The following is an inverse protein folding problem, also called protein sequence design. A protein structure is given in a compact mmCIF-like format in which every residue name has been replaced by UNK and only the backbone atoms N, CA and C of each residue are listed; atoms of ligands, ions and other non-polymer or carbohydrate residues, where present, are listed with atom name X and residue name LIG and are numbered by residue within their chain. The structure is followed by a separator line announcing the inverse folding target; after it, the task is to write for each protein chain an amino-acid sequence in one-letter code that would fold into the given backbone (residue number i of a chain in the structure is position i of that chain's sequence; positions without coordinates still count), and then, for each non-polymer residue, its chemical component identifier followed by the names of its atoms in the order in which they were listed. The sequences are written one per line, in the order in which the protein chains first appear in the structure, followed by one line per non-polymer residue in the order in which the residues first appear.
data_IF_092309380166
#
_entry.id   IF_092309380166
#
_cell.length_a   1.000
_cell.length_b   1.000
_cell.length_c   1.000
_cell.angle_alpha   90.00
_cell.angle_beta   90.00
_cell.angle_gamma   90.00
#
_symmetry.space_group_name_H-M   'P 1'
#
loop_
_entity.id
_entity.type
_entity.pdbx_description
1 polymer ?
#
# COMPACT_ATOMS: atom_id res chain seq x y z
N UNK A 1 -19.98 -29.46 -19.90
CA UNK A 1 -20.84 -28.78 -20.68
C UNK A 1 -20.61 -28.96 -22.06
N UNK A 2 -19.73 -29.11 -22.86
CA UNK A 2 -19.35 -29.49 -23.96
C UNK A 2 -20.01 -31.06 -24.67
N UNK A 3 -20.46 -31.54 -23.96
CA UNK A 3 -21.49 -32.66 -24.35
C UNK A 3 -23.08 -32.52 -24.42
N UNK A 4 -23.69 -31.40 -23.72
CA UNK A 4 -24.51 -30.60 -23.21
C UNK A 4 -25.40 -29.52 -24.76
N UNK A 5 -24.38 -29.03 -25.07
CA UNK A 5 -23.84 -28.17 -26.10
C UNK A 5 -24.18 -29.02 -27.48
N UNK A 6 -23.49 -30.14 -27.57
CA UNK A 6 -23.43 -30.42 -28.76
C UNK A 6 -24.94 -31.86 -28.95
N UNK A 7 -25.16 -32.03 -27.79
CA UNK A 7 -26.85 -32.67 -28.04
C UNK A 7 -28.03 -31.56 -28.16
N UNK A 8 -27.91 -30.61 -27.71
CA UNK A 8 -28.83 -29.58 -28.05
C UNK A 8 -29.08 -29.30 -29.27
N UNK A 9 -27.50 -29.39 -29.86
CA UNK A 9 -27.60 -29.16 -31.33
C UNK A 9 -27.93 -30.20 -32.85
N UNK A 10 -28.07 -31.25 -31.80
CA UNK A 10 -28.38 -32.62 -32.46
C UNK A 10 -30.14 -32.94 -32.14
N UNK A 11 -31.10 -32.20 -31.88
CA UNK A 11 -31.86 -32.83 -31.27
C UNK A 11 -31.65 -33.88 -29.56
N UNK A 12 -30.69 -34.10 -29.30
CA UNK A 12 -30.92 -35.21 -28.45
C UNK A 12 -31.60 -35.01 -27.34
N UNK A 13 -31.69 -35.80 -26.43
CA UNK A 13 -32.08 -35.31 -24.82
C UNK A 13 -31.04 -34.92 -24.50
N UNK A 14 -30.92 -33.96 -23.34
CA UNK A 14 -29.95 -33.81 -22.53
C UNK A 14 -29.71 -34.67 -21.38
N UNK A 15 -29.23 -35.83 -20.99
CA UNK A 15 -29.08 -36.23 -20.00
C UNK A 15 -29.15 -35.52 -18.82
N UNK A 16 -29.89 -35.69 -17.71
CA UNK A 16 -30.46 -34.74 -16.55
C UNK A 16 -29.34 -35.82 -16.19
N UNK A 17 -28.96 -34.63 -14.87
CA UNK A 17 -27.80 -34.81 -14.28
C UNK A 17 -27.87 -35.40 -13.10
N UNK A 18 -26.93 -36.76 -12.81
CA UNK A 18 -27.23 -37.41 -11.79
C UNK A 18 -27.00 -36.71 -10.24
N UNK A 19 -27.31 -37.51 -9.08
CA UNK A 19 -27.70 -36.92 -8.03
C UNK A 19 -26.36 -36.70 -7.05
N UNK A 20 -25.21 -37.38 -7.90
CA UNK A 20 -23.27 -37.34 -7.50
C UNK A 20 -22.57 -36.26 -7.90
N UNK A 21 -23.37 -35.98 -9.25
CA UNK A 21 -23.02 -34.54 -10.24
C UNK A 21 -23.21 -33.41 -9.56
N UNK A 22 -24.68 -33.33 -9.05
CA UNK A 22 -25.24 -32.30 -8.16
C UNK A 22 -24.76 -31.77 -7.01
N UNK A 23 -24.76 -33.17 -6.74
CA UNK A 23 -23.56 -32.92 -4.81
C UNK A 23 -22.08 -32.25 -5.12
N UNK A 24 -21.34 -32.62 -5.71
CA UNK A 24 -20.16 -32.30 -6.50
C UNK A 24 -20.10 -30.77 -6.99
N UNK A 25 -21.07 -30.65 -7.78
CA UNK A 25 -21.15 -29.15 -8.29
C UNK A 25 -21.31 -28.05 -7.07
N UNK A 26 -22.42 -28.35 -6.38
CA UNK A 26 -22.65 -27.70 -5.00
C UNK A 26 -21.49 -27.72 -4.42
N UNK A 27 -20.68 -28.28 -3.98
CA UNK A 27 -19.41 -28.75 -3.13
C UNK A 27 -18.38 -27.55 -3.85
N UNK A 28 -18.33 -27.60 -5.19
CA UNK A 28 -17.57 -26.63 -5.59
C UNK A 28 -17.99 -25.23 -5.32
N UNK A 29 -19.08 -24.78 -5.67
CA UNK A 29 -19.71 -23.39 -6.19
C UNK A 29 -19.18 -23.19 -4.87
N UNK A 30 -20.11 -23.43 -3.61
CA UNK A 30 -20.07 -23.56 -2.19
C UNK A 30 -18.56 -22.93 -1.49
N UNK A 31 -17.93 -24.14 -2.00
CA UNK A 31 -15.79 -24.29 -1.70
C UNK A 31 -15.66 -22.93 -1.88
N UNK A 32 -15.66 -22.65 -3.13
CA UNK A 32 -15.19 -21.43 -3.75
C UNK A 32 -15.76 -20.23 -3.12
N UNK A 33 -16.93 -20.24 -3.14
CA UNK A 33 -17.44 -18.73 -2.01
C UNK A 33 -16.94 -18.99 -0.79
N UNK A 34 -16.43 -20.20 0.20
CA UNK A 34 -16.08 -20.25 1.64
C UNK A 34 -15.04 -19.79 1.08
N UNK A 35 -13.79 -19.93 0.45
CA UNK A 35 -12.58 -19.63 0.69
C UNK A 35 -11.99 -18.48 -0.13
N UNK A 36 -12.92 -17.49 -0.76
CA UNK A 36 -13.18 -16.21 -0.90
C UNK A 36 -13.90 -15.43 -0.14
N UNK A 37 -14.74 -15.96 1.26
CA UNK A 37 -14.61 -15.12 2.48
C UNK A 37 -14.00 -15.22 3.04
N UNK A 38 -13.24 -16.54 3.72
CA UNK A 38 -11.85 -16.23 4.61
C UNK A 38 -11.24 -15.66 4.32
N UNK A 39 -10.59 -15.74 3.00
CA UNK A 39 -9.58 -14.77 2.50
C UNK A 39 -10.03 -12.98 2.75
N UNK A 40 -11.16 -12.93 2.47
CA UNK A 40 -11.69 -11.26 2.88
C UNK A 40 -11.98 -11.20 4.07
N UNK A 41 -12.27 -12.05 5.49
CA UNK A 41 -11.90 -11.96 6.47
C UNK A 41 -10.41 -11.91 7.17
N UNK A 42 -9.74 -12.42 6.56
CA UNK A 42 -8.87 -12.48 6.88
C UNK A 42 -7.54 -10.82 6.96
N UNK A 43 -7.91 -10.54 5.52
CA UNK A 43 -7.57 -9.41 5.01
C UNK A 43 -8.39 -8.20 6.22
N UNK A 44 -9.40 -8.30 6.21
CA UNK A 44 -10.43 -7.05 6.76
C UNK A 44 -9.87 -7.17 8.24
N UNK A 45 -9.42 -8.33 8.96
CA UNK A 45 -8.75 -8.69 10.02
C UNK A 45 -7.43 -7.88 10.03
N UNK A 46 -6.48 -8.68 9.44
CA UNK A 46 -5.09 -7.60 9.00
C UNK A 46 -5.34 -6.09 9.12
N UNK A 47 -5.90 -5.58 8.14
CA UNK A 47 -6.39 -4.09 8.14
C UNK A 47 -7.04 -3.57 9.10
N UNK A 48 -7.64 -4.40 10.12
CA UNK A 48 -8.03 -4.17 11.35
C UNK A 48 -6.96 -3.94 12.11
N UNK A 49 -6.20 -4.55 12.09
CA UNK A 49 -4.89 -4.61 13.17
C UNK A 49 -3.82 -3.22 13.04
N UNK A 50 -3.61 -3.03 11.94
CA UNK A 50 -2.34 -2.24 11.35
C UNK A 50 -2.91 -1.09 10.64
N UNK A 51 -4.36 -0.78 10.34
CA UNK A 51 -4.64 0.37 9.72
C UNK A 51 -6.45 0.70 10.23
N UNK A 52 -6.16 0.91 11.87
CA UNK A 52 -7.65 0.26 12.29
C UNK A 52 -8.32 1.92 11.82
N UNK A 53 -7.86 3.02 11.31
CA UNK A 53 -8.92 3.82 10.67
C UNK A 53 -9.56 3.76 9.52
N UNK A 54 -8.90 3.30 8.80
CA UNK A 54 -9.34 2.90 7.30
C UNK A 54 -10.17 1.96 7.61
N UNK A 55 -10.43 1.10 8.71
CA UNK A 55 -11.16 -0.05 8.67
C UNK A 55 -12.56 -0.36 8.51
N UNK A 56 -13.40 1.31 9.15
CA UNK A 56 -14.46 1.42 8.80
C UNK A 56 -15.09 1.88 7.96
N UNK A 57 -14.34 2.47 6.54
CA UNK A 57 -14.24 2.67 5.42
C UNK A 57 -14.59 1.66 4.29
N UNK A 58 -13.70 0.44 4.77
CA UNK A 58 -13.27 -0.74 4.15
C UNK A 58 -14.73 -1.64 4.32
N UNK A 59 -15.54 -1.61 5.21
CA UNK A 59 -16.74 -2.45 5.42
C UNK A 59 -17.61 -1.67 4.56
N UNK A 60 -17.51 -0.66 3.97
CA UNK A 60 -18.72 0.43 3.45
C UNK A 60 -19.45 -0.56 1.98
N UNK A 61 -17.84 -0.86 1.38
CA UNK A 61 -18.29 -1.56 0.15
C UNK A 61 -18.85 -2.73 0.42
N UNK A 62 -18.22 -4.15 0.94
CA UNK A 62 -18.77 -5.51 1.41
C UNK A 62 -19.92 -5.43 2.14
N UNK A 63 -20.28 -4.05 2.86
CA UNK A 63 -21.49 -3.80 3.92
C UNK A 63 -22.82 -4.21 2.70
N UNK A 64 -22.31 -2.58 1.61
CA UNK A 64 -23.92 -2.22 1.18
C UNK A 64 -23.48 -3.02 0.04
N UNK A 65 -22.90 -4.05 -0.66
CA UNK A 65 -23.09 -5.03 -1.52
C UNK A 65 -23.94 -6.08 -0.85
N UNK A 66 -23.42 -6.35 0.23
CA UNK A 66 -24.48 -7.65 0.83
C UNK A 66 -25.68 -7.20 1.10
N UNK A 67 -26.05 -6.36 1.76
CA UNK A 67 -27.73 -5.64 2.08
C UNK A 67 -28.21 -5.20 0.70
N UNK A 68 -27.59 -5.21 -0.50
CA UNK A 68 -28.08 -5.13 -2.23
C UNK A 68 -28.76 -6.41 -2.46
N UNK A 69 -27.66 -6.96 -1.86
CA UNK A 69 -27.78 -8.47 -2.88
C UNK A 69 -28.68 -9.08 -2.01
N UNK A 70 -29.12 -8.99 -1.04
CA UNK A 70 -29.71 -9.95 0.27
C UNK A 70 -31.10 -9.03 -0.17
N UNK A 71 -31.55 -7.95 -0.53
CA UNK A 71 -32.53 -7.27 -0.98
C UNK A 71 -32.72 -7.72 -2.16
N UNK A 72 -31.96 -7.99 -3.58
CA UNK A 72 -32.50 -8.29 -4.51
C UNK A 72 -32.88 -9.87 -4.17
N UNK A 73 -32.15 -10.56 -3.81
CA UNK A 73 -32.57 -12.15 -3.34
C UNK A 73 -34.09 -11.91 -3.02
N UNK A 74 -34.09 -11.35 -1.96
CA UNK A 74 -35.43 -11.68 -1.41
C UNK A 74 -36.60 -11.17 -1.77
N UNK A 75 -36.63 -10.16 -2.45
CA UNK A 75 -37.44 -9.60 -3.54
C UNK A 75 -37.62 -10.84 -4.71
N UNK A 76 -36.60 -10.87 -5.41
CA UNK A 76 -37.17 -12.16 -6.25
C UNK A 76 -37.78 -13.26 -5.94
N UNK A 77 -37.64 -14.01 -3.89
CA UNK A 77 -38.03 -15.09 -3.74
C UNK A 77 -39.81 -14.76 -3.64
N UNK A 78 -39.89 -13.48 -2.78
CA UNK A 78 -40.89 -13.03 -3.01
C UNK A 78 -41.90 -12.54 -4.17
N UNK A 79 -41.30 -12.53 -4.89
CA UNK A 79 -42.74 -11.28 -6.23
C UNK A 79 -42.56 -12.08 -7.26
N UNK A 80 -41.85 -13.51 -7.66
CA UNK A 80 -41.37 -14.09 -9.10
C UNK A 80 -42.55 -14.67 -9.51
N UNK A 81 -43.85 -14.92 -9.08
CA UNK A 81 -44.99 -14.74 -9.47
C UNK A 81 -45.54 -14.16 -10.90
N UNK A 82 -44.83 -12.85 -11.18
CA UNK A 82 -44.90 -12.12 -12.60
C UNK A 82 -43.62 -11.55 -12.81
N UNK A 83 -43.47 -12.56 -14.14
CA UNK A 83 -42.29 -11.77 -14.86
C UNK A 83 -41.32 -10.93 -15.48
N UNK A 84 -43.23 -9.97 -15.76
CA UNK A 84 -42.32 -8.53 -15.61
C UNK A 84 -42.21 -7.47 -14.54
N UNK A 85 -42.35 -8.11 -13.33
CA UNK A 85 -41.82 -7.36 -12.25
C UNK A 85 -40.25 -7.61 -12.22
N UNK A 86 -39.41 -8.04 -12.45
CA UNK A 86 -37.81 -8.71 -12.19
C UNK A 86 -37.13 -7.68 -13.19
N UNK A 87 -37.47 -7.09 -14.32
CA UNK A 87 -37.01 -6.37 -15.46
C UNK A 87 -36.74 -4.94 -14.75
N UNK A 88 -38.37 -4.28 -14.22
CA UNK A 88 -38.32 -2.80 -14.14
C UNK A 88 -36.94 -2.70 -12.72
N UNK A 89 -36.82 -4.05 -11.64
CA UNK A 89 -36.04 -3.70 -11.16
C UNK A 89 -34.73 -3.53 -11.04
N UNK A 90 -34.53 -4.81 -12.17
CA UNK A 90 -32.90 -4.11 -12.60
C UNK A 90 -32.35 -3.07 -13.16
N UNK A 91 -33.59 -2.74 -13.65
CA UNK A 91 -33.48 -1.36 -14.59
C UNK A 91 -33.30 -0.07 -13.31
N UNK A 92 -33.83 -0.54 -12.41
CA UNK A 92 -33.48 0.72 -11.39
C UNK A 92 -32.34 0.32 -10.91
N UNK A 93 -31.79 -0.91 -10.65
CA UNK A 93 -30.81 -1.15 -9.68
C UNK A 93 -29.22 -0.37 -10.97
N UNK A 94 -29.50 -0.71 -12.15
CA UNK A 94 -28.76 -0.12 -12.63
C UNK A 94 -28.64 1.61 -12.84
N UNK A 95 -30.04 2.17 -12.94
CA UNK A 95 -29.90 3.20 -12.43
C UNK A 95 -29.63 3.90 -11.24
N UNK A 96 -29.51 3.38 -10.22
CA UNK A 96 -28.87 3.27 -9.01
C UNK A 96 -27.48 3.41 -9.03
N UNK A 97 -26.80 2.29 -9.69
CA UNK A 97 -25.52 2.47 -10.18
C UNK A 97 -24.58 3.52 -10.75
N UNK A 98 -25.35 4.31 -12.08
CA UNK A 98 -24.95 5.02 -12.84
C UNK A 98 -25.15 6.10 -12.23
N UNK A 99 -25.89 6.48 -11.06
CA UNK A 99 -26.22 7.99 -10.21
C UNK A 99 -25.31 7.83 -9.01
N UNK A 100 -24.97 6.64 -8.35
CA UNK A 100 -24.50 6.25 -7.27
C UNK A 100 -22.74 6.38 -7.03
N UNK A 101 -22.64 5.77 -8.19
CA UNK A 101 -20.91 4.97 -8.66
C UNK A 101 -20.69 6.25 -9.28
N UNK A 102 -20.37 7.27 -9.59
CA UNK A 102 -19.37 8.64 -9.89
C UNK A 102 -19.87 8.93 -9.01
N UNK A 103 -20.23 9.60 -7.88
CA UNK A 103 -19.80 10.32 -5.84
C UNK A 103 -19.50 9.25 -5.51
N UNK A 104 -19.53 7.84 -5.76
CA UNK A 104 -18.61 6.71 -4.63
C UNK A 104 -17.17 7.37 -5.46
N UNK A 105 -17.54 6.71 -6.86
CA UNK A 105 -15.34 7.17 -7.21
C UNK A 105 -15.04 8.39 -7.23
N UNK A 106 -15.79 9.53 -7.17
CA UNK A 106 -15.05 10.97 -6.75
C UNK A 106 -14.36 10.66 -5.20
N UNK A 107 -15.55 9.86 -4.46
CA UNK A 107 -14.92 9.68 -2.79
C UNK A 107 -14.04 8.92 -3.00
N UNK A 108 -14.07 7.44 -3.70
CA UNK A 108 -12.82 6.93 -3.83
C UNK A 108 -11.43 7.57 -4.94
N UNK A 109 -11.65 7.87 -5.72
CA UNK A 109 -11.00 9.12 -6.52
C UNK A 109 -9.65 10.02 -5.82
N UNK A 110 -10.83 11.07 -5.01
CA UNK A 110 -10.14 12.06 -4.37
C UNK A 110 -9.56 11.43 -2.85
N UNK A 111 -9.67 10.39 -2.41
CA UNK A 111 -9.60 9.39 -1.20
C UNK A 111 -7.93 8.72 -2.11
N UNK A 112 -7.78 8.51 -2.69
CA UNK A 112 -6.73 7.44 -3.34
C UNK A 112 -5.53 8.68 -4.22
N UNK A 113 -5.59 9.51 -3.79
CA UNK A 113 -4.23 10.64 -4.04
C UNK A 113 -3.87 10.44 -3.12
N UNK A 114 -3.08 8.78 -2.40
CA UNK A 114 -2.30 8.30 -1.48
C UNK A 114 -0.85 9.27 -1.48
N UNK A 115 -1.59 10.42 -0.97
CA UNK A 115 -0.68 11.81 -0.47
C UNK A 115 -1.07 12.07 0.65
N UNK A 116 -1.52 12.18 1.58
CA UNK A 116 -1.42 12.69 3.01
C UNK A 116 -0.81 13.98 2.99
N UNK A 117 -1.24 15.25 2.37
CA UNK A 117 -0.33 16.53 2.70
C UNK A 117 -0.77 16.67 4.25
N UNK A 118 0.33 17.00 5.09
CA UNK A 118 0.51 16.95 6.61
C UNK A 118 1.19 18.37 7.06
N UNK A 119 0.23 18.65 8.11
CA UNK A 119 0.53 19.96 8.53
C UNK A 119 1.92 20.12 9.52
N UNK A 120 2.25 18.98 9.93
CA UNK A 120 3.60 18.86 10.34
C UNK A 120 3.58 16.95 10.53
N UNK A 121 5.05 16.78 10.77
CA UNK A 121 5.71 15.84 11.12
C UNK A 121 4.49 14.55 11.56
N UNK A 122 3.95 13.35 11.26
CA UNK A 122 3.46 12.43 12.53
C UNK A 122 3.79 12.06 13.31
N UNK A 123 3.42 12.01 14.74
CA UNK A 123 3.88 11.85 15.96
C UNK A 123 4.24 10.01 15.79
N UNK A 124 4.72 9.58 16.83
CA UNK A 124 5.55 8.42 17.05
C UNK A 124 6.25 7.86 15.55
N UNK A 125 6.58 8.71 14.78
CA UNK A 125 7.69 8.25 13.47
C UNK A 125 8.78 8.61 13.38
N UNK A 126 9.70 8.14 13.30
CA UNK A 126 11.19 8.94 12.93
C UNK A 126 11.33 10.16 11.89
N UNK A 127 11.31 10.83 11.71
CA UNK A 127 11.19 11.66 10.75
C UNK A 127 12.19 12.78 10.88
N UNK A 128 13.45 13.26 10.05
CA UNK A 128 13.90 14.45 10.16
C UNK A 128 13.73 15.59 9.42
N UNK A 129 13.62 16.79 9.58
CA UNK A 129 12.88 17.80 8.58
C UNK A 129 14.27 18.79 7.93
N UNK A 130 13.57 19.39 7.14
CA UNK A 130 15.09 20.15 6.83
C UNK A 130 15.39 21.55 7.48
N UNK A 131 14.27 21.69 8.54
CA UNK A 131 14.57 23.13 9.45
C UNK A 131 16.15 22.23 10.79
N UNK A 132 15.66 20.65 11.24
CA UNK A 132 16.42 20.36 12.06
C UNK A 132 17.85 20.19 11.38
N UNK A 133 18.04 19.69 9.63
CA UNK A 133 19.72 19.71 8.83
C UNK A 133 19.86 21.14 9.04
N UNK A 134 19.08 22.07 8.47
CA UNK A 134 20.06 22.95 8.65
C UNK A 134 20.22 24.20 9.56
N UNK A 135 20.06 23.68 10.89
CA UNK A 135 20.00 23.55 11.84
C UNK A 135 19.49 25.00 12.62
N UNK A 136 19.22 26.04 11.69
CA UNK A 136 18.12 27.21 12.07
C UNK A 136 16.73 27.26 11.39
N UNK A 137 15.77 28.11 12.64
CA UNK A 137 14.21 28.27 12.25
C UNK A 137 14.24 29.03 10.47
N UNK A 138 13.55 28.30 9.59
CA UNK A 138 13.14 28.63 8.27
C UNK A 138 12.02 29.55 8.50
N UNK A 139 11.57 30.02 9.26
CA UNK A 139 10.56 30.86 9.36
C UNK A 139 9.80 31.81 8.73
N UNK A 140 8.64 32.00 7.88
CA UNK A 140 7.55 32.47 6.76
C UNK A 140 7.85 31.76 5.44
N UNK A 141 8.87 30.60 5.10
CA UNK A 141 8.62 29.74 4.06
C UNK A 141 7.30 29.20 3.93
N UNK A 142 7.14 28.71 2.59
CA UNK A 142 5.93 27.50 2.14
C UNK A 142 6.82 26.44 2.34
N UNK A 143 6.23 25.63 3.38
CA UNK A 143 6.35 24.30 3.73
C UNK A 143 5.43 23.36 3.37
N UNK A 144 5.86 22.46 2.38
CA UNK A 144 4.89 21.55 2.22
C UNK A 144 5.48 20.02 2.49
N UNK A 145 4.54 19.11 3.21
CA UNK A 145 4.80 17.74 4.11
C UNK A 145 3.80 16.85 3.49
N UNK A 146 4.09 15.56 2.64
CA UNK A 146 3.55 14.86 2.10
C UNK A 146 3.82 13.36 3.44
N UNK A 147 2.47 12.49 3.86
CA UNK A 147 3.10 11.34 4.22
C UNK A 147 2.40 10.23 3.89
N UNK A 148 3.09 9.15 3.53
CA UNK A 148 2.47 8.04 2.96
C UNK A 148 2.68 7.12 4.17
N UNK A 149 1.95 6.70 4.97
CA UNK A 149 2.24 5.31 5.55
C UNK A 149 1.75 3.94 5.26
N UNK A 150 2.43 2.90 5.48
CA UNK A 150 2.27 1.79 5.15
C UNK A 150 2.56 0.06 5.98
N UNK A 151 2.15 -0.94 5.67
CA UNK A 151 2.31 -1.90 6.64
C UNK A 151 1.85 -3.32 5.78
N UNK A 152 2.48 -3.82 6.34
CA UNK A 152 2.94 -5.60 5.84
C UNK A 152 2.94 -6.68 6.52
N UNK A 153 2.39 -8.02 6.66
CA UNK A 153 2.90 -8.67 7.29
C UNK A 153 4.86 -8.97 7.43
N UNK A 154 5.47 -8.56 6.86
CA UNK A 154 6.83 -8.55 6.18
C UNK A 154 7.80 -7.17 7.25
N UNK A 155 7.35 -6.26 7.04
CA UNK A 155 7.44 -5.08 7.39
C UNK A 155 6.28 -4.22 8.08
N UNK A 156 5.89 -4.63 9.05
CA UNK A 156 4.67 -3.63 10.12
C UNK A 156 4.44 -2.29 10.33
N UNK A 157 5.71 -2.11 10.03
CA UNK A 157 5.85 -0.08 10.04
C UNK A 157 6.67 0.19 8.86
N UNK A 158 6.36 0.76 7.91
CA UNK A 158 7.15 1.46 6.59
C UNK A 158 6.06 2.84 6.31
N UNK A 159 6.90 3.54 5.78
CA UNK A 159 6.43 5.01 5.26
C UNK A 159 7.29 5.85 4.29
N UNK A 160 6.58 6.70 3.34
CA UNK A 160 7.12 7.36 2.78
C UNK A 160 7.26 9.01 3.35
N UNK A 161 8.13 9.82 3.51
CA UNK A 161 7.68 11.60 3.86
C UNK A 161 8.86 12.47 2.82
N UNK A 162 8.33 13.04 2.40
CA UNK A 162 8.45 14.26 1.15
C UNK A 162 8.30 15.59 2.42
N UNK A 163 9.29 16.34 2.56
CA UNK A 163 8.98 17.34 3.05
C UNK A 163 10.08 18.53 1.74
N UNK A 164 9.74 20.18 1.34
CA UNK A 164 9.82 20.65 0.21
C UNK A 164 9.38 22.40 1.08
N UNK A 165 10.92 22.26 0.89
CA UNK A 165 11.03 24.11 1.66
C UNK A 165 11.74 24.86 0.48
N UNK A 166 10.62 26.28 0.04
CA UNK A 166 11.71 27.31 -0.33
C UNK A 166 12.20 28.21 0.26
N UNK A 167 13.60 28.17 0.59
CA UNK A 167 14.15 28.94 0.96
C UNK A 167 14.88 29.72 0.18
N UNK A 168 14.44 30.92 0.01
CA UNK A 168 15.31 32.54 -0.54
C UNK A 168 15.09 32.19 -1.91
N UNK A 169 14.06 31.57 -3.12
CA UNK A 169 14.14 31.11 -4.15
C UNK A 169 14.25 29.82 -4.39
N UNK A 170 15.62 29.30 -3.55
CA UNK A 170 15.94 27.69 -4.05
C UNK A 170 14.82 26.51 -2.73
N UNK A 171 14.20 26.08 -4.16
CA UNK A 171 13.55 24.48 -3.33
C UNK A 171 14.74 23.45 -3.11
N UNK A 172 14.39 23.24 -1.58
CA UNK A 172 14.59 22.32 -1.04
C UNK A 172 14.31 21.36 -1.01
N UNK A 173 14.51 20.21 -0.71
CA UNK A 173 13.94 18.41 -0.80
C UNK A 173 14.73 17.92 0.19
N UNK A 174 13.69 17.07 1.25
CA UNK A 174 14.09 15.78 1.28
C UNK A 174 12.93 15.00 1.40
N UNK A 175 13.30 13.36 1.03
CA UNK A 175 12.12 12.40 0.90
C UNK A 175 13.36 10.99 1.89
N UNK A 176 12.03 10.41 2.63
CA UNK A 176 12.68 9.82 3.90
C UNK A 176 11.35 8.66 3.11
N UNK A 177 12.03 7.45 3.01
CA UNK A 177 11.85 5.83 3.03
C UNK A 177 12.01 4.77 4.10
N UNK A 178 11.33 4.81 4.98
CA UNK A 178 11.97 3.57 5.89
C UNK A 178 10.51 2.81 6.30
N UNK A 179 11.61 1.63 6.87
CA UNK A 179 11.00 0.33 6.57
C UNK A 179 11.72 -0.45 7.96
N UNK A 180 10.84 -0.90 8.89
CA UNK A 180 11.37 -1.82 10.11
C UNK A 180 10.36 -3.08 10.05
N UNK A 181 11.07 -3.94 9.82
CA UNK A 181 10.95 -5.10 9.53
C UNK A 181 10.84 -6.10 10.82
N UNK A 182 10.25 -7.26 10.53
CA UNK A 182 10.15 -8.43 11.71
C UNK A 182 11.27 -9.06 12.18
N UNK A 183 12.64 -9.20 11.01
CA UNK A 183 13.48 -10.00 10.72
C UNK A 183 14.65 -9.18 10.12
N UNK A 184 16.08 -9.29 10.14
CA UNK A 184 17.34 -8.87 9.68
C UNK A 184 17.15 -9.39 8.34
N UNK A 185 16.78 -10.35 7.95
CA UNK A 185 17.25 -11.02 6.62
C UNK A 185 15.93 -10.21 5.98
N UNK A 186 14.99 -9.83 6.34
CA UNK A 186 14.09 -9.11 5.09
C UNK A 186 14.56 -7.69 4.97
N UNK A 187 14.78 -6.97 5.94
CA UNK A 187 15.35 -5.65 5.63
C UNK A 187 16.59 -5.57 4.71
N UNK A 188 17.65 -7.24 4.96
CA UNK A 188 18.93 -6.98 4.02
C UNK A 188 17.97 -7.09 2.35
N UNK A 189 17.27 -8.03 2.13
CA UNK A 189 15.51 -8.01 1.28
C UNK A 189 15.75 -6.77 0.45
N UNK A 190 15.13 -6.11 1.29
CA UNK A 190 14.91 -4.43 0.99
C UNK A 190 16.03 -3.67 1.01
N UNK A 191 17.26 -3.57 1.53
CA UNK A 191 18.21 -3.18 1.29
C UNK A 191 19.07 -3.32 -0.27
N UNK A 192 19.53 -4.72 -0.47
CA UNK A 192 19.14 -5.29 -1.76
C UNK A 192 18.37 -5.08 -2.97
N UNK A 193 17.43 -5.08 -2.45
CA UNK A 193 16.33 -4.77 -3.42
C UNK A 193 15.96 -2.99 -3.85
N UNK A 194 16.36 -2.16 -3.36
CA UNK A 194 16.56 -0.79 -3.68
C UNK A 194 17.83 -0.67 -4.02
N UNK A 195 19.33 -1.25 -3.64
CA UNK A 195 20.26 -0.90 -4.25
C UNK A 195 20.41 -1.48 -5.86
N UNK A 196 19.76 -2.43 -6.04
CA UNK A 196 19.58 -3.14 -7.26
C UNK A 196 19.22 -2.39 -8.37
N UNK A 197 17.99 -1.64 -7.68
CA UNK A 197 17.00 -1.05 -8.78
C UNK A 197 17.92 0.30 -9.16
N UNK A 198 18.86 0.86 -7.86
CA UNK A 198 19.40 2.27 -8.51
C UNK A 198 20.40 2.00 -9.66
N UNK A 199 21.03 0.45 -8.92
CA UNK A 199 22.54 0.35 -10.21
C UNK A 199 21.80 0.18 -11.36
N UNK A 200 21.07 -0.75 -11.11
CA UNK A 200 19.99 -1.18 -12.87
C UNK A 200 19.54 -0.29 -13.35
N UNK A 201 18.91 0.51 -13.17
CA UNK A 201 17.73 1.23 -13.10
C UNK A 201 16.71 0.23 -13.48
N UNK A 202 15.30 0.98 -14.51
CA UNK A 202 14.28 0.25 -14.43
C UNK A 202 14.29 -0.03 -15.86
N UNK A 203 13.92 -1.02 -16.56
CA UNK A 203 13.18 -1.14 -18.26
C UNK A 203 12.28 -0.33 -18.56
N UNK A 204 11.91 1.13 -18.87
CA UNK A 204 10.94 1.48 -19.61
C UNK A 204 10.48 1.64 -21.09
N UNK A 205 10.05 1.20 -21.26
CA UNK A 205 9.59 1.42 -23.04
C UNK A 205 11.22 1.15 -23.83
N UNK A 206 11.95 0.26 -23.57
CA UNK A 206 13.07 -0.27 -24.28
C UNK A 206 14.48 1.06 -23.68
N UNK A 207 14.12 2.21 -23.09
CA UNK A 207 15.18 2.58 -21.80
C UNK A 207 14.77 2.09 -20.53
N UNK A 208 16.10 2.27 -20.43
CA UNK A 208 16.61 2.97 -18.58
C UNK A 208 16.58 3.73 -18.25
N UNK A 209 15.41 3.68 -17.12
CA UNK A 209 15.61 5.13 -16.43
C UNK A 209 15.67 4.64 -14.84
N UNK A 210 16.07 6.32 -14.58
CA UNK A 210 16.32 6.17 -13.11
C UNK A 210 17.66 5.06 -12.39
N UNK A 211 18.85 5.00 -13.40
CA UNK A 211 20.14 4.71 -13.10
C UNK A 211 20.58 5.75 -12.17
N UNK A 212 21.68 5.22 -11.46
CA UNK A 212 22.39 5.92 -10.61
C UNK A 212 23.80 5.17 -10.81
N UNK A 213 24.91 5.75 -10.45
CA UNK A 213 26.01 5.43 -10.07
C UNK A 213 26.13 4.84 -8.52
N UNK A 214 26.63 3.77 -8.30
CA UNK A 214 26.64 3.73 -6.46
C UNK A 214 28.17 3.42 -6.09
N UNK A 215 28.51 4.50 -5.09
CA UNK A 215 29.76 4.32 -4.46
C UNK A 215 29.23 2.99 -3.35
N UNK A 216 30.34 2.10 -2.71
CA UNK A 216 30.52 1.16 -1.63
C UNK A 216 31.20 1.98 -0.92
N UNK A 217 30.90 3.13 0.21
CA UNK A 217 32.02 3.52 1.26
C UNK A 217 32.24 2.28 2.53
N UNK A 218 32.97 1.57 2.71
CA UNK A 218 33.36 1.16 3.65
C UNK A 218 33.59 1.68 4.75
N UNK A 219 34.15 2.65 4.54
CA UNK A 219 34.64 4.05 6.10
C UNK A 219 33.69 4.39 6.32
N UNK A 220 32.93 5.38 5.56
CA UNK A 220 31.51 6.03 6.37
C UNK A 220 30.76 4.96 6.62
N UNK A 221 30.46 3.40 6.37
CA UNK A 221 29.83 2.49 6.69
C UNK A 221 30.21 2.18 8.51
N UNK A 222 31.71 1.97 8.59
CA UNK A 222 31.93 1.70 9.67
C UNK A 222 32.07 2.83 10.97
N UNK A 223 32.08 3.99 10.30
CA UNK A 223 31.40 5.33 11.00
C UNK A 223 30.37 5.49 11.50
N UNK A 224 29.54 4.97 10.70
CA UNK A 224 28.01 4.99 10.95
C UNK A 224 27.88 4.12 11.97
N UNK A 225 28.35 2.78 12.12
CA UNK A 225 28.20 1.96 12.62
C UNK A 225 26.92 1.11 12.37
N UNK A 226 26.62 0.69 10.79
CA UNK A 226 25.79 0.36 9.71
C UNK A 226 26.08 -0.67 9.38
N UNK A 227 25.11 -1.96 9.32
CA UNK A 227 25.55 -3.62 8.66
C UNK A 227 25.85 -2.79 6.88
N UNK A 228 24.62 -2.71 6.34
CA UNK A 228 24.77 -2.03 5.19
C UNK A 228 24.95 -0.92 4.82
N UNK A 229 25.52 0.26 4.22
CA UNK A 229 25.43 1.37 3.60
C UNK A 229 25.98 1.35 1.99
N UNK A 230 24.95 1.96 1.40
CA UNK A 230 25.09 2.75 0.06
C UNK A 230 24.75 3.57 -0.54
N UNK A 231 26.16 4.72 -0.98
CA UNK A 231 25.54 5.90 -1.66
C UNK A 231 25.69 6.46 -3.19
N UNK A 232 24.75 7.35 -3.42
CA UNK A 232 24.67 7.49 -4.89
C UNK A 232 26.41 8.74 -5.56
N UNK A 233 26.93 8.53 -6.59
CA UNK A 233 28.33 9.33 -6.57
C UNK A 233 27.53 10.91 -6.33
N UNK A 234 26.38 11.17 -6.95
CA UNK A 234 25.51 12.66 -6.79
C UNK A 234 25.56 12.87 -5.36
N UNK A 235 26.14 12.03 -4.07
CA UNK A 235 25.96 12.45 -2.86
C UNK A 235 24.52 12.96 -2.19
N UNK A 236 23.60 12.78 -3.15
CA UNK A 236 22.27 13.04 -3.06
C UNK A 236 21.20 12.20 -2.65
N UNK A 237 21.85 10.64 -2.41
CA UNK A 237 20.80 9.17 -2.07
C UNK A 237 21.70 8.83 -1.20
N UNK A 238 21.41 7.73 -0.26
CA UNK A 238 21.81 6.83 0.62
C UNK A 238 21.13 6.45 1.14
N UNK A 239 21.08 4.90 1.43
CA UNK A 239 20.53 3.90 2.11
C UNK A 239 21.06 3.19 3.07
N UNK A 240 20.80 2.97 4.13
CA UNK A 240 21.47 2.29 5.26
C UNK A 240 20.41 1.53 5.90
N UNK A 241 21.14 0.33 6.36
CA UNK A 241 20.17 -0.89 6.91
C UNK A 241 21.59 -1.31 8.46
N UNK A 242 20.46 -1.64 9.69
CA UNK A 242 20.90 -1.99 10.45
C UNK A 242 19.70 -2.60 11.08
N UNK A 243 20.35 -3.92 11.50
CA UNK A 243 19.29 -4.79 12.26
C UNK A 243 18.19 -4.79 10.98
N UNK A 244 16.50 -4.96 12.13
CA UNK A 244 15.75 -4.67 11.22
C UNK A 244 15.19 -3.56 10.45
N UNK A 245 15.75 -2.82 10.35
CA UNK A 245 15.56 -1.13 9.88
C UNK A 245 16.26 -0.59 8.85
N UNK A 246 15.49 -0.64 7.81
CA UNK A 246 16.06 0.42 6.43
C UNK A 246 15.70 1.62 5.97
N UNK A 247 16.73 2.94 6.60
CA UNK A 247 16.61 4.08 5.77
C UNK A 247 17.16 4.20 4.67
N UNK A 248 16.47 4.92 3.38
CA UNK A 248 16.63 5.33 1.88
C UNK A 248 16.31 6.89 2.40
N UNK A 249 17.57 7.60 2.09
CA UNK A 249 17.18 8.91 2.15
C UNK A 249 17.62 9.66 0.71
N UNK A 250 16.73 11.12 0.26
CA UNK A 250 17.24 11.73 -0.88
C UNK A 250 17.08 13.23 -0.79
N UNK A 251 17.96 13.85 -0.99
CA UNK A 251 17.71 15.23 -1.08
C UNK A 251 18.98 15.70 -0.97
N UNK A 252 18.95 17.21 -0.65
CA UNK A 252 20.12 17.93 -0.22
C UNK A 252 20.30 17.78 1.06
N UNK A 253 21.10 16.75 1.58
CA UNK A 253 21.49 16.25 2.69
C UNK A 253 23.09 16.54 2.69
N UNK A 254 23.87 17.05 3.37
CA UNK A 254 25.32 16.74 3.30
C UNK A 254 25.75 15.73 5.24
N UNK A 255 25.52 14.15 4.02
CA UNK A 255 26.18 13.09 4.66
C UNK A 255 27.56 12.65 5.54
N UNK A 256 28.37 13.96 4.78
CA UNK A 256 29.96 14.13 5.73
C UNK A 256 29.85 14.74 6.87
N UNK A 257 28.84 15.39 7.52
CA UNK A 257 28.60 16.20 8.39
C UNK A 257 28.47 15.33 9.97
N UNK A 258 29.20 15.49 10.89
CA UNK A 258 28.68 14.90 11.90
C UNK A 258 27.68 14.99 12.90
N UNK A 259 27.24 16.31 12.48
CA UNK A 259 25.76 16.91 13.04
C UNK A 259 24.67 15.67 12.63
N UNK A 260 25.00 15.70 10.62
CA UNK A 260 23.85 15.23 10.06
C UNK A 260 23.92 14.02 10.74
N UNK A 261 25.08 13.08 10.72
CA UNK A 261 25.02 11.68 10.89
C UNK A 261 24.79 11.36 12.46
N UNK A 262 24.96 12.02 13.60
CA UNK A 262 24.83 12.20 14.85
C UNK A 262 22.89 11.99 14.57
N UNK A 263 22.39 13.34 14.36
CA UNK A 263 20.18 13.55 13.89
C UNK A 263 19.99 11.76 13.49
N UNK A 264 20.49 11.70 12.25
CA UNK A 264 19.93 10.26 11.50
C UNK A 264 20.10 9.33 12.21
N UNK A 265 20.85 8.76 13.40
CA UNK A 265 21.75 8.08 13.74
C UNK A 265 20.64 7.97 14.90
N UNK A 266 19.97 8.94 15.70
CA UNK A 266 19.40 9.25 16.93
C UNK A 266 18.04 9.56 16.72
N UNK A 267 17.53 9.87 15.43
CA UNK A 267 16.12 9.63 15.48
C UNK A 267 15.94 8.27 14.65
N UNK A 268 16.71 7.50 13.68
CA UNK A 268 15.45 5.99 12.94
C UNK A 268 16.84 5.11 13.62
N UNK A 269 18.17 5.15 14.46
CA UNK A 269 18.08 3.79 14.84
C UNK A 269 18.27 3.84 16.59
N UNK A 270 19.06 4.79 16.84
CA UNK A 270 18.30 4.47 18.27
C UNK A 270 17.47 4.29 18.79
N UNK A 271 16.96 3.15 19.77
CA UNK A 271 15.96 2.74 20.35
C UNK A 271 15.55 3.66 21.47
N UNK A 272 14.15 4.99 20.33
CA UNK A 272 13.26 5.45 21.12
C UNK A 272 12.12 4.69 21.64
N UNK A 273 12.54 4.19 22.74
CA UNK A 273 11.71 3.82 24.04
C UNK A 273 11.43 1.79 23.39
N UNK A 274 11.49 1.00 24.51
CA UNK A 274 11.00 -0.14 24.71
C UNK A 274 9.39 -0.56 24.23
N UNK A 275 9.49 -1.84 23.71
CA UNK A 275 8.20 -3.09 23.77
C UNK A 275 7.32 -1.60 24.64
N UNK A 276 6.37 -1.03 24.25
CA UNK A 276 4.71 -1.07 24.94
C UNK A 276 4.39 -2.51 24.34
N UNK A 277 4.14 -3.53 25.22
CA UNK A 277 3.70 -4.55 25.21
C UNK A 277 1.98 -4.08 25.26
N UNK A 278 1.47 -4.35 23.87
CA UNK A 278 0.03 -4.43 24.08
C UNK A 278 -0.82 -5.76 23.10
#
# INVERSE_FOLDING_TARGET
MLKARRNIKKGLPVERPTLKSARRRIKILYGTTWIILIILVLSFIADGFFMPDIVTLAVLGPGVGTIIGLSIRYYIKKKSSKKGAGVKYILLAFIFIIIFMPKIASLITDGFEDIYKVDSPPEGYPIVTIEELVGHSIGGNEISREFKPGSSPLVPKHYDYRELVNIDGNTKTITIKYYNTINPYFAERIFKGINDRLEKGIKWRGMTIFQRNIIIDDEMKNLWTMDNMVLTEERDEIIIQKGNKVLHLLGDIDYDEDKTKELIINRFFLDSGAYEEF
#
